data_IF_996467067677
#
_entry.id   IF_996467067677
#
_cell.length_a   1.000
_cell.length_b   1.000
_cell.length_c   1.000
_cell.angle_alpha   90.00
_cell.angle_beta   90.00
_cell.angle_gamma   90.00
#
_symmetry.space_group_name_H-M   'P 1'
#
loop_
_entity.id
_entity.type
_entity.pdbx_description
1 polymer ?
#
# COMPACT_ATOMS: atom_id res chain seq x y z
N UNK A 1 14.05 -21.37 12.94
CA UNK A 1 13.44 -21.06 14.20
C UNK A 1 11.92 -21.00 14.23
N UNK A 2 10.57 -21.76 14.47
CA UNK A 2 9.64 -21.87 14.11
C UNK A 2 8.68 -20.33 13.02
N UNK A 3 8.47 -20.93 12.30
CA UNK A 3 6.81 -20.55 11.17
C UNK A 3 5.94 -21.68 11.38
N UNK A 4 5.67 -22.15 12.39
CA UNK A 4 4.49 -22.82 12.25
C UNK A 4 2.82 -22.20 12.29
N UNK A 5 2.81 -21.66 10.93
CA UNK A 5 1.27 -21.40 11.14
C UNK A 5 0.78 -22.30 10.99
N UNK A 6 -0.71 -22.10 11.90
CA UNK A 6 -1.50 -23.07 11.81
C UNK A 6 -2.13 -22.82 10.63
N UNK A 7 -1.97 -23.35 9.73
CA UNK A 7 -3.55 -23.70 8.79
C UNK A 7 -4.41 -23.83 8.83
N UNK A 8 -4.96 -22.22 9.25
CA UNK A 8 -6.50 -22.29 9.50
C UNK A 8 -7.56 -22.84 8.38
N UNK A 9 -8.74 -23.64 8.89
CA UNK A 9 -9.15 -24.54 7.80
C UNK A 9 -9.55 -23.23 7.30
N UNK A 10 -10.05 -23.27 5.48
CA UNK A 10 -10.70 -21.99 5.13
C UNK A 10 -11.98 -22.28 5.02
N UNK A 11 -12.64 -21.75 6.17
CA UNK A 11 -13.96 -22.31 6.20
C UNK A 11 -14.79 -21.07 6.13
N UNK A 12 -16.12 -21.38 4.96
CA UNK A 12 -16.52 -19.74 4.34
C UNK A 12 -16.75 -19.12 5.64
N UNK A 13 -17.18 -19.19 6.70
CA UNK A 13 -17.08 -18.46 8.30
C UNK A 13 -15.84 -17.62 8.33
N UNK A 14 -15.16 -17.96 8.55
CA UNK A 14 -13.93 -17.27 8.00
C UNK A 14 -13.46 -16.42 7.39
N UNK A 15 -13.90 -16.91 6.05
CA UNK A 15 -13.20 -15.91 5.03
C UNK A 15 -14.31 -14.57 5.12
N UNK A 16 -15.51 -14.60 5.34
CA UNK A 16 -16.61 -13.61 5.35
C UNK A 16 -16.14 -12.51 6.44
N UNK A 17 -15.51 -13.13 8.01
CA UNK A 17 -15.00 -12.50 8.95
C UNK A 17 -13.50 -11.46 8.38
N UNK A 18 -12.98 -12.20 7.17
CA UNK A 18 -11.75 -11.41 7.30
C UNK A 18 -12.12 -10.35 6.07
N UNK A 19 -12.77 -10.43 5.26
CA UNK A 19 -13.30 -9.44 4.06
C UNK A 19 -13.95 -8.70 4.16
N UNK A 20 -14.53 -8.71 5.44
CA UNK A 20 -15.36 -7.59 6.71
C UNK A 20 -14.37 -6.37 7.48
N UNK A 21 -12.82 -7.15 7.63
CA UNK A 21 -12.24 -6.65 8.25
C UNK A 21 -10.94 -5.51 7.31
N UNK A 22 -10.71 -6.34 6.16
CA UNK A 22 -10.31 -5.51 5.09
C UNK A 22 -10.94 -4.64 3.82
N UNK A 23 -12.38 -4.49 4.48
CA UNK A 23 -13.24 -3.84 3.13
C UNK A 23 -12.86 -2.36 3.33
N UNK A 24 -12.01 -1.59 3.95
CA UNK A 24 -11.23 -0.22 3.92
C UNK A 24 -10.19 -0.34 3.10
N UNK A 25 -10.01 -1.51 2.73
CA UNK A 25 -8.31 -1.08 2.04
C UNK A 25 -8.33 -1.24 0.29
N UNK A 26 -10.37 -2.60 0.48
CA UNK A 26 -10.61 -2.72 -0.79
C UNK A 26 -11.09 -0.92 -1.70
N UNK A 27 -11.95 -0.02 -1.29
CA UNK A 27 -11.95 1.28 -2.22
C UNK A 27 -10.78 1.92 -2.34
N UNK A 28 -9.64 1.74 -2.44
CA UNK A 28 -8.19 2.40 -2.65
C UNK A 28 -8.02 2.67 -4.04
N UNK A 29 -8.22 1.41 -4.69
CA UNK A 29 -7.69 0.99 -6.34
C UNK A 29 -8.66 1.82 -7.15
N UNK A 30 -9.78 1.95 -6.43
CA UNK A 30 -10.81 2.42 -7.03
C UNK A 30 -10.97 3.88 -7.30
N UNK A 31 -10.87 4.22 -6.17
CA UNK A 31 -10.38 5.77 -5.82
C UNK A 31 -9.02 6.39 -6.74
N UNK A 32 -7.98 5.53 -7.03
CA UNK A 32 -6.83 5.90 -7.17
C UNK A 32 -7.30 5.42 -8.64
N UNK A 33 -7.64 4.13 -9.51
CA UNK A 33 -7.84 4.27 -10.48
C UNK A 33 -8.84 5.09 -11.49
N UNK A 34 -9.91 5.24 -10.58
CA UNK A 34 -11.24 6.64 -11.12
C UNK A 34 -10.82 7.59 -10.97
N UNK A 35 -10.11 8.20 -10.13
CA UNK A 35 -9.48 9.77 -10.00
C UNK A 35 -8.58 9.92 -11.10
N UNK A 36 -7.65 9.19 -11.33
CA UNK A 36 -6.60 9.26 -12.62
C UNK A 36 -7.58 9.09 -13.86
N UNK A 37 -8.26 8.14 -13.93
CA UNK A 37 -8.45 7.80 -15.69
C UNK A 37 -10.10 8.13 -15.88
N UNK A 38 -10.60 9.02 -14.50
CA UNK A 38 -11.59 9.95 -15.03
C UNK A 38 -11.15 11.43 -15.64
N UNK A 39 -9.97 11.90 -15.12
CA UNK A 39 -9.28 12.57 -15.23
C UNK A 39 -9.93 13.73 -14.44
N UNK A 40 -10.09 14.08 -12.91
CA UNK A 40 -10.74 14.67 -12.56
C UNK A 40 -9.58 15.02 -11.54
N UNK A 41 -8.72 14.21 -11.13
CA UNK A 41 -7.35 14.39 -10.67
C UNK A 41 -6.02 14.40 -11.66
N UNK A 42 -5.02 15.33 -11.11
CA UNK A 42 -3.92 14.98 -11.68
C UNK A 42 -3.24 13.56 -10.83
N UNK A 43 -2.28 12.80 -11.65
CA UNK A 43 -1.53 12.00 -10.99
C UNK A 43 -0.72 12.05 -9.19
N UNK A 44 -0.20 13.42 -9.20
CA UNK A 44 0.34 14.30 -8.12
C UNK A 44 -1.03 14.32 -7.00
N UNK A 45 -2.00 14.79 -7.41
CA UNK A 45 -3.39 15.22 -6.53
C UNK A 45 -3.78 13.90 -6.51
N UNK A 46 -3.79 12.49 -6.65
CA UNK A 46 -4.38 11.09 -6.57
C UNK A 46 -3.45 10.68 -5.64
N UNK A 47 -2.29 11.08 -5.33
CA UNK A 47 -1.25 10.10 -4.64
C UNK A 47 -1.33 10.94 -3.01
N UNK A 48 -1.66 12.46 -3.27
CA UNK A 48 -2.10 13.13 -2.06
C UNK A 48 -2.89 12.88 -1.21
N UNK A 49 -3.76 12.54 -1.98
CA UNK A 49 -5.81 11.57 -1.50
C UNK A 49 -5.28 10.41 -0.86
N UNK A 50 -4.84 9.80 -1.82
CA UNK A 50 -4.02 8.21 -1.42
C UNK A 50 -3.74 8.22 0.27
N UNK A 51 -2.76 8.63 0.00
CA UNK A 51 -1.89 9.18 1.24
C UNK A 51 -2.64 9.21 2.51
N UNK A 52 -3.49 10.67 2.32
CA UNK A 52 -4.47 10.87 3.09
C UNK A 52 -5.59 10.09 4.06
N UNK A 53 -6.11 9.07 2.64
CA UNK A 53 -6.93 8.39 3.02
C UNK A 53 -6.65 6.88 3.94
N UNK A 54 -4.97 6.45 2.87
CA UNK A 54 -4.37 5.41 3.77
C UNK A 54 -4.06 5.59 5.04
N UNK A 55 -3.31 7.05 5.42
CA UNK A 55 -3.25 7.44 6.68
C UNK A 55 -4.16 7.66 7.40
N UNK A 56 -5.39 7.88 7.32
CA UNK A 56 -6.33 7.78 8.30
C UNK A 56 -7.25 6.48 8.25
N UNK A 57 -7.29 5.51 7.80
CA UNK A 57 -7.59 3.89 7.72
C UNK A 57 -7.01 3.54 8.94
N UNK A 58 -5.43 3.13 8.33
CA UNK A 58 -4.76 2.67 9.15
C UNK A 58 -4.39 3.08 10.35
N UNK A 59 -4.37 4.75 10.45
CA UNK A 59 -4.09 4.91 12.32
C UNK A 59 -5.78 5.02 12.67
N UNK A 60 -6.60 5.42 12.04
CA UNK A 60 -7.97 5.63 13.32
C UNK A 60 -8.88 4.86 13.47
N UNK A 61 -9.28 4.32 11.53
CA UNK A 61 -9.83 2.91 11.64
C UNK A 61 -9.61 1.70 12.21
N UNK A 62 -8.65 1.48 11.10
CA UNK A 62 -7.84 -0.14 11.50
C UNK A 62 -7.05 -0.22 12.99
N UNK A 63 -6.70 1.12 13.16
CA UNK A 63 -5.40 1.44 14.25
C UNK A 63 -4.30 -0.09 14.70
N UNK A 64 -4.18 -0.34 13.18
CA UNK A 64 -2.67 -1.12 12.92
C UNK A 64 -1.35 -0.48 13.32
N UNK A 65 -1.27 0.92 13.06
CA UNK A 65 0.03 1.85 13.02
C UNK A 65 -0.11 2.88 13.99
N UNK A 66 0.23 3.14 15.49
CA UNK A 66 0.59 4.25 15.97
C UNK A 66 1.22 5.30 14.96
N UNK A 67 0.71 6.56 15.62
CA UNK A 67 1.38 7.63 14.93
C UNK A 67 2.33 7.85 15.05
N UNK A 68 3.46 7.74 16.35
CA UNK A 68 5.01 7.26 16.87
C UNK A 68 5.91 6.37 15.94
N UNK A 69 5.12 5.51 15.34
CA UNK A 69 5.76 4.58 14.29
C UNK A 69 5.95 5.32 12.97
N UNK A 70 5.04 5.88 13.08
CA UNK A 70 5.20 6.26 11.25
C UNK A 70 6.63 7.00 10.54
N UNK A 71 7.30 7.66 11.46
CA UNK A 71 8.65 8.02 10.68
C UNK A 71 9.89 6.94 10.77
N UNK A 72 9.45 5.82 11.32
CA UNK A 72 10.06 4.56 11.37
C UNK A 72 9.34 3.66 10.17
N UNK A 73 8.41 3.65 9.61
CA UNK A 73 7.82 3.10 8.56
C UNK A 73 7.97 3.91 7.50
N UNK A 74 8.19 5.42 7.31
CA UNK A 74 8.70 5.99 6.00
C UNK A 74 9.89 5.76 5.79
N UNK A 75 10.77 5.73 6.77
CA UNK A 75 12.41 5.43 6.72
C UNK A 75 12.73 4.24 6.25
N UNK A 76 11.81 3.13 5.94
CA UNK A 76 12.17 1.74 5.87
C UNK A 76 11.80 1.65 4.56
N UNK A 77 10.29 1.95 3.88
CA UNK A 77 9.48 2.31 2.86
C UNK A 77 10.97 3.08 1.87
N UNK A 78 11.05 4.31 2.12
CA UNK A 78 11.95 5.01 1.42
C UNK A 78 13.42 4.20 1.08
N UNK A 79 13.94 3.34 2.25
CA UNK A 79 15.19 2.94 1.85
C UNK A 79 14.53 1.76 0.69
N UNK A 80 13.63 0.93 0.76
CA UNK A 80 13.11 0.37 -1.11
C UNK A 80 12.87 0.90 -1.84
N UNK A 81 12.14 2.13 -1.42
CA UNK A 81 12.11 3.08 -2.83
C UNK A 81 13.70 3.28 -3.56
N UNK A 82 14.53 3.48 -2.47
CA UNK A 82 15.78 3.92 -2.90
C UNK A 82 16.34 2.52 -3.54
N UNK A 83 16.16 1.66 -3.15
CA UNK A 83 16.57 0.03 -3.91
C UNK A 83 15.97 -0.34 -5.24
N UNK A 84 15.07 0.49 -5.55
CA UNK A 84 14.04 0.14 -6.48
C UNK A 84 14.84 1.27 -7.79
N UNK A 85 15.06 2.47 -7.25
CA UNK A 85 15.43 3.70 -8.14
C UNK A 85 16.82 3.47 -8.75
N UNK A 86 17.77 2.82 -7.99
CA UNK A 86 18.95 2.07 -8.15
C UNK A 86 19.01 1.59 -9.54
N UNK A 87 18.00 0.38 -9.59
CA UNK A 87 17.67 -0.94 -10.05
C UNK A 87 16.80 -0.04 -11.21
N UNK A 88 16.45 0.76 -11.28
CA UNK A 88 15.79 1.18 -12.87
C UNK A 88 16.70 2.37 -13.25
N UNK A 89 17.02 2.78 -12.90
CA UNK A 89 18.32 3.81 -13.13
C UNK A 89 19.26 3.03 -14.06
N UNK A 90 19.80 1.96 -13.37
CA UNK A 90 20.89 1.39 -13.90
C UNK A 90 20.20 0.54 -15.80
N UNK A 91 18.85 -0.01 -15.21
CA UNK A 91 18.10 -0.60 -16.47
C UNK A 91 18.01 0.81 -17.74
N UNK A 92 17.57 1.82 -17.48
CA UNK A 92 17.37 2.89 -18.06
C UNK A 92 18.82 3.25 -18.70
N UNK A 93 19.71 3.13 -18.08
CA UNK A 93 21.08 3.55 -18.50
C UNK A 93 21.70 2.97 -19.61
N UNK A 94 21.19 1.31 -19.31
CA UNK A 94 21.34 0.06 -20.34
C UNK A 94 20.50 0.45 -21.70
N UNK A 95 19.07 0.85 -21.61
CA UNK A 95 17.94 0.82 -22.87
C UNK A 95 18.67 2.14 -23.31
N UNK A 96 18.97 2.59 -22.65
CA UNK A 96 19.62 3.84 -23.84
C UNK A 96 20.32 3.81 -24.51
N UNK A 97 21.62 2.86 -23.96
CA UNK A 97 22.85 2.93 -24.63
C UNK A 97 22.83 1.83 -25.76
N UNK A 98 22.21 0.71 -25.77
CA UNK A 98 21.73 0.07 -27.39
C UNK A 98 20.75 0.28 -27.78
#
# INVERSE_FOLDING_TARGET
>A
RQLRIPLSSVSCANLRAVVRESIWELPLPFIVLGGIYSGFFAVSEAAVVTVVYVLLVEVLVLREISLKALPGIVRKSMALVGGIMIILGLSLASTTYM
#
